data_IF_719682704585
#
_entry.id   IF_719682704585
#
_cell.length_a   1.000
_cell.length_b   1.000
_cell.length_c   1.000
_cell.angle_alpha   90.00
_cell.angle_beta   90.00
_cell.angle_gamma   90.00
#
_symmetry.space_group_name_H-M   'P 1'
#
loop_
_entity.id
_entity.type
_entity.pdbx_description
1 polymer ?
#
# COMPACT_ATOMS: atom_id res chain seq x y z
N UNK A 1 -29.64 -2.40 -0.67
CA UNK A 1 -30.31 -3.48 -1.35
C UNK A 1 -30.66 -5.11 -0.26
N UNK A 2 -31.73 -5.35 -0.74
CA UNK A 2 -32.42 -6.51 0.03
C UNK A 2 -31.50 -7.66 -0.55
N UNK A 3 -31.40 -8.37 0.61
CA UNK A 3 -30.72 -9.61 -0.54
C UNK A 3 -31.86 -10.78 -0.21
N UNK A 4 -31.49 -11.21 -1.55
CA UNK A 4 -32.02 -11.45 -2.33
C UNK A 4 -32.14 -13.32 -2.11
N UNK A 5 -33.55 -13.79 -3.27
CA UNK A 5 -32.90 -15.61 -2.81
C UNK A 5 -32.00 -16.13 -3.89
N UNK A 6 -31.07 -16.25 -3.06
CA UNK A 6 -29.66 -16.22 -3.97
C UNK A 6 -28.27 -16.41 -3.58
N UNK A 7 -28.53 -15.93 -2.52
CA UNK A 7 -27.01 -15.64 -1.04
C UNK A 7 -27.37 -17.11 -0.61
N UNK A 8 -25.99 -17.47 -0.27
CA UNK A 8 -25.90 -18.86 0.46
C UNK A 8 -25.37 -18.40 1.95
N UNK A 9 -25.17 -17.21 2.10
CA UNK A 9 -24.84 -16.56 3.50
C UNK A 9 -24.78 -15.19 3.44
N UNK A 10 -24.86 -14.78 4.62
CA UNK A 10 -24.48 -13.53 5.00
C UNK A 10 -22.84 -13.64 6.29
N UNK A 11 -21.98 -12.84 5.97
CA UNK A 11 -20.80 -13.46 6.51
C UNK A 11 -20.40 -11.85 7.61
N UNK A 12 -20.96 -11.43 8.90
CA UNK A 12 -20.51 -10.70 9.34
C UNK A 12 -19.27 -11.04 10.37
N UNK A 13 -18.22 -10.26 9.46
CA UNK A 13 -17.02 -10.10 10.56
C UNK A 13 -17.26 -9.10 11.52
N UNK A 14 -15.78 -9.61 12.62
CA UNK A 14 -16.25 -8.52 13.75
C UNK A 14 -15.34 -7.43 13.33
N UNK A 15 -15.35 -6.13 13.50
CA UNK A 15 -14.51 -5.09 13.37
C UNK A 15 -13.39 -4.94 13.47
N UNK A 16 -12.19 -5.04 12.37
CA UNK A 16 -10.46 -5.34 12.01
C UNK A 16 -9.95 -4.68 13.60
N UNK A 17 -9.21 -5.23 14.48
CA UNK A 17 -8.86 -4.43 15.58
C UNK A 17 -7.66 -3.43 14.63
N UNK A 18 -7.78 -1.96 15.27
CA UNK A 18 -6.87 -0.98 14.56
C UNK A 18 -5.72 -1.81 14.64
N UNK A 19 -4.59 -1.44 14.04
CA UNK A 19 -3.36 -1.87 14.44
C UNK A 19 -3.00 -0.20 14.72
N UNK A 20 -2.12 0.31 15.65
CA UNK A 20 -1.45 1.50 16.09
C UNK A 20 -0.29 1.28 14.13
N UNK A 21 -0.40 2.51 13.89
CA UNK A 21 0.77 2.74 12.83
C UNK A 21 1.87 3.38 13.97
N UNK A 22 3.54 2.57 13.72
CA UNK A 22 4.83 3.31 13.75
C UNK A 22 5.20 3.91 12.94
N UNK A 23 5.98 4.65 12.85
CA UNK A 23 7.44 4.72 12.23
C UNK A 23 8.25 3.57 11.25
N UNK A 24 8.93 4.20 10.21
CA UNK A 24 9.51 2.54 9.36
C UNK A 24 10.72 2.80 10.31
N UNK A 25 10.87 1.67 10.82
CA UNK A 25 12.62 1.14 11.63
C UNK A 25 13.63 0.66 10.30
N UNK A 26 13.27 0.90 9.32
CA UNK A 26 14.28 0.44 7.40
C UNK A 26 14.61 -1.01 7.87
N UNK A 27 13.79 -1.84 8.42
CA UNK A 27 13.60 -3.74 8.30
C UNK A 27 14.21 -4.05 7.16
N UNK A 28 14.28 -3.43 6.10
CA UNK A 28 14.48 -4.19 4.71
C UNK A 28 13.45 -5.05 4.15
N UNK A 29 12.50 -6.02 4.86
CA UNK A 29 11.64 -6.63 4.59
C UNK A 29 10.33 -6.73 3.15
N UNK A 30 9.97 -5.29 3.36
CA UNK A 30 9.42 -5.16 2.12
C UNK A 30 9.97 -5.20 0.69
N UNK A 31 11.11 -5.35 0.71
CA UNK A 31 12.07 -5.22 -0.66
C UNK A 31 12.01 -6.44 -0.71
N UNK A 32 12.60 -7.15 -0.01
CA UNK A 32 12.21 -8.99 -0.11
C UNK A 32 11.15 -9.47 -0.57
N UNK A 33 9.95 -8.99 -0.29
CA UNK A 33 8.17 -9.16 -0.23
C UNK A 33 7.81 -8.71 -1.78
N UNK A 34 8.80 -7.95 -2.13
CA UNK A 34 8.08 -6.88 -3.52
C UNK A 34 8.49 -7.93 -4.82
N UNK A 35 7.38 -8.31 -5.45
CA UNK A 35 7.82 -9.83 -6.84
C UNK A 35 8.57 -8.66 -8.67
N UNK A 36 8.70 -7.14 -7.59
CA UNK A 36 9.20 -6.46 -8.67
C UNK A 36 10.27 -6.11 -8.70
N UNK A 37 10.95 -6.16 -7.27
CA UNK A 37 12.06 -5.80 -6.54
C UNK A 37 12.26 -4.12 -6.63
N UNK A 38 10.87 -3.71 -5.85
CA UNK A 38 10.98 -2.43 -5.88
C UNK A 38 11.54 -1.75 -4.66
N UNK A 39 11.79 -0.68 -4.25
CA UNK A 39 12.25 0.21 -3.10
C UNK A 39 10.93 0.62 -2.30
N UNK A 40 9.98 -0.06 -1.83
CA UNK A 40 9.02 0.34 -1.00
C UNK A 40 9.08 1.67 -0.10
N UNK A 41 10.38 1.32 0.77
CA UNK A 41 10.46 2.10 1.84
C UNK A 41 10.50 3.34 1.25
N UNK A 42 11.63 3.74 -0.05
CA UNK A 42 11.87 5.10 -0.27
C UNK A 42 10.55 5.68 -0.97
N UNK A 43 10.22 4.41 -1.67
CA UNK A 43 8.94 5.32 -2.68
C UNK A 43 7.85 6.03 -1.31
N UNK A 44 7.51 5.27 -0.75
CA UNK A 44 6.75 5.66 0.37
C UNK A 44 7.28 7.39 0.99
N UNK A 45 8.64 7.39 1.11
CA UNK A 45 8.94 8.55 1.90
C UNK A 45 9.06 9.75 0.75
N UNK A 46 9.14 8.94 -0.20
CA UNK A 46 8.96 10.35 -1.79
C UNK A 46 7.54 11.05 -1.41
N UNK A 47 6.78 9.60 -1.52
CA UNK A 47 5.18 10.03 -1.30
C UNK A 47 4.43 10.99 -0.49
N UNK A 48 4.95 10.61 0.42
CA UNK A 48 4.74 11.04 2.01
C UNK A 48 5.12 12.71 2.08
N UNK A 49 6.73 12.88 1.07
CA UNK A 49 7.30 14.13 1.13
C UNK A 49 6.69 15.45 -0.07
N UNK A 50 5.61 14.34 -0.50
CA UNK A 50 4.76 15.33 -1.80
C UNK A 50 5.87 14.92 -2.84
N UNK A 51 7.35 14.65 -3.08
CA UNK A 51 8.44 14.17 -4.21
C UNK A 51 7.67 13.29 -5.33
N UNK A 52 6.71 13.16 -6.40
CA UNK A 52 5.96 12.68 -7.19
C UNK A 52 6.59 12.37 -7.98
N UNK A 53 7.55 13.42 -8.46
CA UNK A 53 8.68 13.04 -9.73
C UNK A 53 9.65 12.16 -9.26
N UNK A 54 10.30 12.60 -7.94
CA UNK A 54 11.22 11.41 -7.41
C UNK A 54 10.83 10.02 -7.31
N UNK A 55 9.15 9.98 -7.45
CA UNK A 55 8.58 8.95 -7.06
C UNK A 55 8.66 7.88 -8.68
N UNK A 56 8.09 8.70 -9.13
CA UNK A 56 8.06 8.23 -10.64
C UNK A 56 9.37 7.71 -11.09
N UNK A 57 10.65 8.46 -10.95
CA UNK A 57 11.78 8.36 -11.63
C UNK A 57 12.22 6.90 -10.70
N UNK A 58 11.75 6.51 -9.61
CA UNK A 58 12.15 4.88 -8.84
C UNK A 58 11.09 4.19 -8.85
N UNK A 59 10.61 4.16 -10.66
CA UNK A 59 9.61 3.14 -11.42
C UNK A 59 8.29 3.00 -9.95
N UNK A 60 7.77 3.87 -9.48
CA UNK A 60 6.23 4.23 -8.72
C UNK A 60 5.32 3.38 -9.83
N UNK A 61 5.74 3.70 -11.13
CA UNK A 61 4.58 3.03 -11.97
C UNK A 61 4.02 1.56 -12.41
N UNK A 62 5.45 1.35 -12.11
CA UNK A 62 5.60 -0.20 -11.83
C UNK A 62 4.78 -1.13 -11.19
N UNK A 63 4.62 -0.43 -9.91
CA UNK A 63 4.36 -0.84 -8.61
C UNK A 63 2.57 -1.71 -9.00
N UNK A 64 2.68 -3.00 -8.99
CA UNK A 64 1.06 -3.56 -9.23
C UNK A 64 -0.08 -3.07 -7.84
N UNK A 65 0.19 -2.77 -7.02
CA UNK A 65 -0.31 -2.17 -5.98
C UNK A 65 -1.35 -3.73 -5.20
N UNK A 66 0.10 -4.91 -4.90
CA UNK A 66 -0.28 -6.34 -4.72
C UNK A 66 -0.80 -6.17 -3.14
N UNK A 67 0.27 -5.68 -2.37
CA UNK A 67 -0.23 -5.17 -0.53
C UNK A 67 0.53 -6.51 -0.46
N UNK A 68 1.57 -7.40 -0.66
CA UNK A 68 2.64 -7.85 -0.29
C UNK A 68 3.84 -6.95 1.05
N UNK A 69 4.04 -5.51 0.52
CA UNK A 69 4.62 -4.85 1.41
C UNK A 69 4.04 -4.26 2.68
N UNK A 70 3.08 -4.03 2.45
CA UNK A 70 2.25 -3.56 3.54
C UNK A 70 1.78 -4.62 4.44
N UNK A 71 1.34 -5.76 3.99
CA UNK A 71 1.22 -6.98 5.09
C UNK A 71 2.80 -7.19 5.82
N UNK A 72 3.84 -7.34 5.17
CA UNK A 72 5.08 -7.98 5.53
C UNK A 72 5.62 -6.84 6.98
N UNK A 73 4.94 -5.77 6.50
CA UNK A 73 5.70 -4.36 7.19
C UNK A 73 5.08 -4.36 8.69
N UNK A 74 6.18 -4.75 9.73
CA UNK A 74 6.00 -4.74 11.03
C UNK A 74 5.57 -3.03 12.18
N UNK A 75 5.59 -2.04 11.02
CA UNK A 75 5.19 -0.89 10.95
C UNK A 75 3.78 -0.39 10.34
N UNK A 76 3.31 -1.81 9.94
CA UNK A 76 1.89 -1.67 9.63
C UNK A 76 1.58 -0.38 8.68
N UNK A 77 2.48 0.40 8.11
CA UNK A 77 2.41 1.55 6.77
C UNK A 77 1.76 0.86 5.78
N UNK A 78 0.77 2.26 5.69
CA UNK A 78 -0.31 1.86 4.35
C UNK A 78 0.13 1.82 2.81
N UNK A 79 1.64 1.25 2.65
CA UNK A 79 2.09 1.59 1.31
C UNK A 79 1.08 1.65 0.57
N UNK A 80 0.08 0.43 0.34
CA UNK A 80 -0.39 0.07 -0.75
C UNK A 80 -1.52 1.57 -1.74
N UNK A 81 -1.96 2.37 -0.20
CA UNK A 81 -2.72 3.36 -0.17
C UNK A 81 -2.26 4.80 -0.71
N UNK A 82 -0.97 4.91 -0.45
CA UNK A 82 -0.23 6.07 -0.74
C UNK A 82 0.71 5.30 -1.97
N UNK A 83 0.66 4.37 -2.69
CA UNK A 83 1.31 4.19 -4.16
C UNK A 83 0.11 4.79 -4.71
N UNK A 84 -0.78 4.34 -4.76
CA UNK A 84 -2.49 4.38 -5.41
C UNK A 84 -2.67 5.99 -5.02
N UNK A 85 -1.90 6.75 -4.34
CA UNK A 85 -2.40 8.06 -4.26
C UNK A 85 -1.30 8.87 -5.33
N UNK A 86 -0.02 8.25 -5.06
CA UNK A 86 0.88 8.33 -5.61
C UNK A 86 0.71 8.54 -7.26
N UNK A 87 0.54 7.33 -7.97
CA UNK A 87 0.26 7.70 -8.90
C UNK A 87 -0.34 8.41 -10.05
N UNK A 88 -2.47 8.53 -8.93
CA UNK A 88 -3.06 9.32 -9.29
C UNK A 88 -2.95 10.99 -9.53
N UNK A 89 -1.93 11.14 -8.25
CA UNK A 89 -1.30 12.87 -8.33
C UNK A 89 -0.41 13.15 -9.56
N UNK A 90 0.82 11.81 -9.32
CA UNK A 90 2.23 12.04 -10.43
C UNK A 90 0.88 11.98 -12.01
N UNK A 91 0.11 11.51 -12.23
CA UNK A 91 -0.46 11.39 -13.64
C UNK A 91 -0.97 12.76 -14.10
N UNK A 92 -1.57 13.88 -12.76
CA UNK A 92 -2.33 14.97 -13.05
C UNK A 92 -1.05 16.36 -13.20
N UNK A 93 0.00 15.91 -13.33
CA UNK A 93 0.99 17.14 -13.50
C UNK A 93 1.69 16.83 -14.84
#
# INVERSE_FOLDING_TARGET
TPLTKGFSGLLALPPKKKVKRTACINCGRCVAACPIGLMPAQLYRLVDHGEYEGAMNNSLMDCKECGSCAFVCPAHLPLVHMFKTGKKLGRKK
#
